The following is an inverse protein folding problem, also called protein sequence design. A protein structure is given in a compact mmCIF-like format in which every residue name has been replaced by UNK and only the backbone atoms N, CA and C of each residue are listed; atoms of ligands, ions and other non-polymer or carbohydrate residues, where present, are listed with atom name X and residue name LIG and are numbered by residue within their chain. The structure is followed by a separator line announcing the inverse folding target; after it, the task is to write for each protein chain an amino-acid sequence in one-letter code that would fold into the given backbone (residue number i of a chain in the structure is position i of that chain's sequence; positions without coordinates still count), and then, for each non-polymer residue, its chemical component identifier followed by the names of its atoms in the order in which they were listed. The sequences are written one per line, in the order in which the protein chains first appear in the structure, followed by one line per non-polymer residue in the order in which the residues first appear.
data_IF_176834365426
#
_entry.id   IF_176834365426
#
_cell.length_a   1.000
_cell.length_b   1.000
_cell.length_c   1.000
_cell.angle_alpha   90.00
_cell.angle_beta   90.00
_cell.angle_gamma   90.00
#
_symmetry.space_group_name_H-M   'P 1'
#
loop_
_entity.id
_entity.type
_entity.pdbx_description
1 polymer ?
#
# COMPACT_ATOMS: atom_id res chain seq x y z
N UNK A 1 0.55 -11.66 -10.16
CA UNK A 1 -0.79 -12.22 -9.45
C UNK A 1 -1.60 -11.95 -10.57
N UNK A 2 -2.44 -13.20 -10.15
CA UNK A 2 -3.99 -13.16 -10.87
C UNK A 2 -5.00 -13.65 -10.02
N UNK A 3 -6.19 -12.50 -10.44
CA UNK A 3 -7.53 -12.18 -9.33
C UNK A 3 -8.38 -11.83 -10.05
N UNK A 4 -9.55 -12.03 -9.68
CA UNK A 4 -11.10 -11.86 -10.08
C UNK A 4 -11.52 -10.85 -9.61
N UNK A 5 -12.44 -10.06 -10.67
CA UNK A 5 -12.93 -8.72 -10.03
C UNK A 5 -13.65 -8.54 -10.63
N UNK A 6 -15.56 -8.30 -10.12
CA UNK A 6 -16.62 -8.14 -11.06
C UNK A 6 -16.60 -9.16 -12.19
N UNK A 7 -16.19 -10.48 -12.47
CA UNK A 7 -16.63 -11.55 -13.27
C UNK A 7 -15.60 -11.04 -14.37
N UNK A 8 -14.51 -10.43 -13.80
CA UNK A 8 -13.14 -9.98 -15.06
C UNK A 8 -11.75 -10.31 -14.32
N UNK A 9 -11.29 -11.27 -15.25
CA UNK A 9 -10.46 -11.75 -14.88
C UNK A 9 -8.45 -10.33 -15.01
N UNK A 10 -8.32 -10.08 -13.54
CA UNK A 10 -6.96 -9.24 -13.81
C UNK A 10 -5.46 -9.72 -13.44
N UNK A 11 -4.72 -9.54 -14.18
CA UNK A 11 -3.58 -9.25 -13.65
C UNK A 11 -2.72 -8.24 -13.48
N UNK A 12 -1.74 -8.40 -12.28
CA UNK A 12 -1.40 -7.15 -11.76
C UNK A 12 -0.24 -7.63 -11.41
N UNK A 13 0.98 -6.77 -11.93
CA UNK A 13 2.85 -6.78 -12.16
C UNK A 13 3.42 -5.83 -11.26
N UNK A 14 3.88 -5.77 -10.10
CA UNK A 14 4.85 -4.63 -9.37
C UNK A 14 5.53 -4.42 -10.41
N UNK A 15 5.86 -3.02 -10.72
CA UNK A 15 7.12 -2.19 -11.26
C UNK A 15 8.00 -1.71 -10.26
N UNK A 16 9.34 -2.57 -10.59
CA UNK A 16 10.71 -2.26 -9.64
C UNK A 16 11.18 -0.85 -9.72
N UNK A 17 11.19 -0.07 -8.82
CA UNK A 17 12.16 1.25 -8.53
C UNK A 17 13.53 0.82 -9.59
N UNK A 18 14.22 1.80 -10.07
CA UNK A 18 15.31 1.99 -10.79
C UNK A 18 16.42 1.28 -9.72
N UNK A 19 17.11 0.60 -9.86
CA UNK A 19 18.62 0.10 -9.05
C UNK A 19 18.94 1.25 -8.77
N UNK A 20 18.99 1.38 -7.61
CA UNK A 20 20.15 2.50 -7.24
C UNK A 20 21.55 1.79 -6.22
N UNK A 21 22.83 2.46 -6.67
CA UNK A 21 24.03 1.32 -6.40
C UNK A 21 24.21 1.11 -4.95
N UNK A 22 23.30 1.74 -3.88
CA UNK A 22 23.62 1.38 -2.37
C UNK A 22 22.43 1.19 -2.22
N UNK A 23 21.11 1.75 -3.04
CA UNK A 23 19.53 0.73 -2.11
C UNK A 23 18.68 -0.17 -3.22
N UNK A 24 18.62 -1.21 -2.24
CA UNK A 24 18.03 -2.62 -2.73
C UNK A 24 17.15 -2.16 -3.38
N UNK A 25 16.41 -3.19 -4.45
CA UNK A 25 15.28 -2.68 -5.08
C UNK A 25 13.70 -2.59 -4.36
N UNK A 26 13.12 -1.74 -4.91
CA UNK A 26 11.64 -1.57 -3.73
C UNK A 26 10.74 -1.64 -4.57
N UNK A 27 9.26 -1.64 -4.64
CA UNK A 27 8.55 -1.34 -5.40
C UNK A 27 8.01 0.27 -5.70
N UNK A 28 8.18 0.20 -7.03
CA UNK A 28 8.27 1.54 -7.62
C UNK A 28 6.56 1.45 -8.08
N UNK A 29 5.62 0.99 -8.80
CA UNK A 29 4.21 0.95 -8.73
C UNK A 29 3.82 -0.52 -9.14
N UNK A 30 2.82 -0.40 -9.69
CA UNK A 30 1.75 -1.92 -10.36
C UNK A 30 1.14 -1.42 -11.80
N UNK A 31 1.38 -2.58 -12.55
CA UNK A 31 0.49 -2.37 -14.02
C UNK A 31 -0.64 -3.15 -13.63
N UNK A 32 -1.94 -3.01 -13.95
CA UNK A 32 -2.85 -4.11 -14.36
C UNK A 32 -3.34 -3.68 -15.42
N UNK A 33 -3.59 -5.34 -15.53
CA UNK A 33 -4.29 -5.92 -17.26
C UNK A 33 -5.53 -6.37 -16.72
N UNK A 34 -6.78 -6.50 -17.82
CA UNK A 34 -7.42 -7.23 -17.86
C UNK A 34 -7.34 -8.02 -18.97
N UNK A 35 -8.13 -9.31 -18.57
CA UNK A 35 -8.23 -10.08 -19.74
C UNK A 35 -9.30 -9.92 -20.46
N UNK A 36 -9.23 -10.11 -22.01
CA UNK A 36 -10.02 -9.53 -23.45
C UNK A 36 -10.63 -11.06 -23.64
N UNK A 37 -11.09 -12.29 -23.46
CA UNK A 37 -11.34 -13.24 -23.72
C UNK A 37 -11.63 -13.50 -25.50
N UNK A 38 -12.24 -12.88 -25.51
CA UNK A 38 -12.73 -12.42 -27.23
C UNK A 38 -11.30 -12.63 -28.55
N UNK A 39 -11.03 -11.25 -27.60
CA UNK A 39 -9.67 -11.32 -28.37
C UNK A 39 -8.38 -11.83 -27.99
N UNK A 40 -8.51 -12.56 -26.96
CA UNK A 40 -7.22 -13.84 -26.42
C UNK A 40 -6.16 -12.70 -25.80
N UNK A 41 -6.13 -11.69 -25.40
CA UNK A 41 -5.49 -10.51 -25.12
C UNK A 41 -5.51 -10.13 -23.98
N UNK A 42 -4.01 -9.02 -23.21
CA UNK A 42 -4.47 -8.64 -22.17
C UNK A 42 -4.44 -6.73 -22.51
N UNK A 43 -5.67 -6.41 -21.73
CA UNK A 43 -6.00 -4.72 -22.18
C UNK A 43 -5.14 -4.21 -20.62
N UNK A 44 -4.62 -3.13 -21.21
CA UNK A 44 -4.07 -2.17 -19.59
C UNK A 44 -5.17 -1.74 -19.08
N UNK A 45 -5.27 -1.43 -17.59
CA UNK A 45 -6.44 -0.76 -17.15
C UNK A 45 -5.69 0.00 -16.48
N UNK A 46 -6.30 1.26 -16.63
CA UNK A 46 -5.69 2.65 -16.13
C UNK A 46 -6.30 3.10 -14.75
N UNK A 47 -7.44 2.46 -14.43
CA UNK A 47 -8.22 2.84 -13.32
C UNK A 47 -9.02 1.47 -13.24
N UNK A 48 -9.44 1.53 -11.86
CA UNK A 48 -10.36 0.16 -11.37
C UNK A 48 -11.88 0.51 -11.35
N UNK A 49 -12.56 -0.34 -11.09
CA UNK A 49 -14.07 0.60 -10.77
C UNK A 49 -13.85 0.84 -9.92
N UNK A 50 -15.11 1.91 -9.70
CA UNK A 50 -15.29 3.37 -8.89
C UNK A 50 -15.20 2.98 -7.40
N UNK A 51 -15.36 1.62 -6.79
CA UNK A 51 -15.43 1.28 -5.42
C UNK A 51 -14.65 -0.25 -5.40
N UNK A 52 -13.64 -0.16 -6.34
CA UNK A 52 -12.30 -1.43 -6.27
C UNK A 52 -11.25 -0.77 -5.62
N UNK A 53 -10.67 -1.86 -4.59
CA UNK A 53 -9.44 -1.83 -4.16
C UNK A 53 -8.99 -3.49 -4.67
N UNK A 54 -7.54 -3.40 -4.83
CA UNK A 54 -6.85 -4.71 -5.07
C UNK A 54 -5.80 -4.50 -3.68
N UNK A 55 -5.09 -6.53 -3.63
CA UNK A 55 -4.77 -6.89 -2.45
C UNK A 55 -3.97 -7.81 -2.91
N UNK A 56 -2.46 -7.46 -3.12
CA UNK A 56 -1.68 -8.64 -3.81
C UNK A 56 -0.31 -8.92 -2.80
N UNK A 57 -0.35 -10.11 -3.18
CA UNK A 57 0.92 -10.95 -2.11
C UNK A 57 1.52 -12.02 -2.59
N UNK A 58 2.34 -12.31 -2.37
CA UNK A 58 3.10 -13.54 -3.04
C UNK A 58 1.86 -14.90 -3.12
N UNK A 59 1.78 -15.22 -2.21
CA UNK A 59 0.51 -16.17 -1.45
C UNK A 59 -0.59 -15.85 -1.94
N UNK A 60 -1.54 -14.63 -2.08
CA UNK A 60 -2.51 -14.47 -1.93
C UNK A 60 -3.06 -13.21 -2.65
N UNK A 61 -4.26 -12.85 -3.99
CA UNK A 61 -4.69 -11.84 -4.41
C UNK A 61 -6.00 -11.81 -4.56
N UNK A 62 -6.89 -10.47 -4.14
CA UNK A 62 -8.23 -10.63 -4.15
C UNK A 62 -8.58 -9.04 -4.47
N UNK A 63 -10.02 -9.16 -4.64
CA UNK A 63 -10.32 -7.67 -4.99
C UNK A 63 -11.33 -7.46 -3.42
N UNK A 64 -12.01 -6.38 -3.37
CA UNK A 64 -12.72 -5.56 -2.23
C UNK A 64 -13.25 -4.55 -2.82
N UNK A 65 -14.69 -4.47 -1.93
CA UNK A 65 -15.33 -2.73 -2.20
C UNK A 65 -14.19 -2.43 -1.18
N UNK A 66 -14.09 -1.16 -1.74
CA UNK A 66 -13.23 -0.30 -0.71
C UNK A 66 -14.37 0.04 0.08
N UNK A 67 -15.41 0.47 -0.05
CA UNK A 67 -16.97 1.22 0.82
C UNK A 67 -17.17 -0.30 2.14
N UNK A 68 -16.48 -1.15 1.89
CA UNK A 68 -16.93 -2.36 2.34
C UNK A 68 -15.96 -2.70 3.82
N UNK A 69 -14.43 -1.89 3.08
CA UNK A 69 -13.48 -2.32 4.45
C UNK A 69 -13.32 -0.76 5.10
N UNK A 70 -13.16 -0.60 5.86
CA UNK A 70 -12.79 0.75 7.01
C UNK A 70 -11.25 1.07 6.59
N UNK A 71 -11.51 1.82 6.24
CA UNK A 71 -10.10 2.91 5.97
C UNK A 71 -9.51 2.79 4.48
N UNK A 72 -9.92 1.42 3.85
CA UNK A 72 -9.64 1.05 2.37
C UNK A 72 -10.41 2.54 1.29
N UNK A 73 -9.29 2.48 0.20
CA UNK A 73 -9.11 3.43 -0.65
C UNK A 73 -9.61 3.08 -2.17
N UNK A 74 -10.45 3.16 -3.04
CA UNK A 74 -10.68 2.65 -4.57
C UNK A 74 -9.33 3.13 -4.77
N UNK A 75 -9.46 2.45 -6.06
CA UNK A 75 -8.71 2.67 -7.03
C UNK A 75 -7.39 2.34 -5.85
N UNK A 76 -7.01 1.97 -5.26
CA UNK A 76 -6.00 1.42 -4.81
C UNK A 76 -5.30 0.04 -4.69
N UNK A 77 -3.89 0.12 -4.65
CA UNK A 77 -3.31 -2.03 -4.83
C UNK A 77 -2.62 -1.78 -3.36
N UNK A 78 -3.34 -3.05 -2.44
CA UNK A 78 -2.38 -2.95 -0.66
C UNK A 78 -1.91 -4.25 -1.64
N UNK A 79 -0.40 -3.84 -1.11
CA UNK A 79 0.91 -4.98 -1.32
C UNK A 79 1.29 -5.42 -0.19
N UNK A 80 1.67 -6.83 -0.10
CA UNK A 80 2.66 -7.51 0.93
C UNK A 80 3.29 -7.98 0.19
N UNK A 81 5.09 -8.28 -0.10
CA UNK A 81 5.85 -9.06 -1.40
C UNK A 81 7.28 -8.58 -0.93
N UNK A 82 8.01 -9.52 -1.30
CA UNK A 82 9.99 -9.14 -1.35
C UNK A 82 10.01 -8.54 -2.75
N UNK A 83 11.21 -8.40 -2.86
CA UNK A 83 11.57 -7.55 -4.12
C UNK A 83 12.06 -8.58 -4.29
N UNK A 84 13.76 -9.30 -3.67
CA UNK A 84 14.27 -10.06 -3.86
C UNK A 84 14.40 -11.05 -2.79
N UNK A 85 15.69 -11.86 -2.80
CA UNK A 85 15.85 -13.48 -1.77
C UNK A 85 16.45 -12.46 -0.28
N UNK A 86 16.47 -11.43 -0.40
CA UNK A 86 17.24 -10.96 0.43
C UNK A 86 17.02 -9.61 0.96
N UNK A 87 15.61 -9.26 0.71
CA UNK A 87 15.03 -7.71 1.02
C UNK A 87 13.96 -8.71 2.20
N UNK A 88 13.72 -7.58 2.95
CA UNK A 88 12.80 -7.66 4.23
C UNK A 88 11.52 -7.64 3.13
N UNK A 89 10.49 -8.70 3.76
CA UNK A 89 8.71 -8.43 3.51
C UNK A 89 8.43 -6.80 3.60
N UNK A 90 7.65 -6.22 2.31
CA UNK A 90 7.25 -5.24 2.08
C UNK A 90 5.77 -4.98 2.74
N UNK A 91 5.57 -3.94 2.57
CA UNK A 91 3.83 -3.95 2.89
C UNK A 91 3.78 -2.15 2.35
N UNK A 92 2.68 -2.16 1.87
CA UNK A 92 1.95 -0.79 0.85
C UNK A 92 1.18 -1.00 0.23
N UNK A 93 0.61 0.68 0.18
CA UNK A 93 -0.49 1.17 -0.76
C UNK A 93 0.16 1.65 -2.13
N UNK A 94 -0.22 1.70 -3.05
CA UNK A 94 -0.12 2.20 -4.48
C UNK A 94 -1.32 2.90 -4.80
N UNK A 95 -1.90 3.93 -5.09
CA UNK A 95 -2.90 4.90 -5.65
C UNK A 95 -2.31 4.91 -7.27
N UNK A 96 -3.57 3.98 -7.54
CA UNK A 96 -3.56 3.87 -9.25
C UNK A 96 -4.02 5.38 -9.70
N UNK A 97 -4.73 6.51 -9.10
CA UNK A 97 -4.89 7.15 -9.48
C UNK A 97 -3.46 8.62 -9.69
N UNK A 98 -2.66 8.39 -8.26
CA UNK A 98 -1.84 9.23 -8.45
C UNK A 98 -0.21 8.82 -8.78
N UNK A 99 -0.30 7.27 -9.68
CA UNK A 99 0.48 6.52 -9.72
C UNK A 99 1.86 6.26 -9.10
N UNK A 100 1.58 6.17 -7.94
CA UNK A 100 2.68 6.45 -6.36
C UNK A 100 2.42 5.52 -5.53
N UNK A 101 3.46 4.92 -4.89
CA UNK A 101 3.30 4.50 -3.67
C UNK A 101 3.11 5.14 -2.84
N UNK A 102 2.34 5.33 -2.06
CA UNK A 102 1.76 6.40 -1.14
C UNK A 102 2.56 6.17 0.17
N UNK A 103 2.44 4.82 0.97
CA UNK A 103 4.10 4.13 2.00
C UNK A 103 4.23 3.18 1.14
N UNK A 104 5.61 2.46 1.72
CA UNK A 104 6.22 1.47 2.00
C UNK A 104 6.77 1.27 3.52
N UNK A 105 6.68 0.41 3.76
CA UNK A 105 7.41 -0.15 5.10
C UNK A 105 7.36 -1.89 4.95
N UNK A 106 8.54 -1.84 5.82
CA UNK A 106 9.07 -3.32 6.39
C UNK A 106 8.24 -4.17 7.46
N UNK A 107 7.33 -5.25 6.71
CA UNK A 107 7.09 -6.17 7.81
C UNK A 107 7.76 -6.49 8.88
N UNK A 108 8.00 -6.23 10.00
CA UNK A 108 8.82 -6.61 11.36
C UNK A 108 8.78 -8.24 10.97
N UNK A 109 10.12 -8.52 11.69
CA UNK A 109 9.93 -10.14 11.47
C UNK A 109 11.54 -10.37 11.49
N UNK A 110 11.87 -11.85 11.59
CA UNK A 110 12.78 -12.38 10.62
C UNK A 110 13.12 -12.49 9.48
N UNK A 111 13.94 -12.04 8.75
CA UNK A 111 14.01 -12.77 7.36
C UNK A 111 14.04 -13.70 6.99
N UNK A 112 13.27 -13.89 5.24
CA UNK A 112 12.61 -15.45 5.17
C UNK A 112 10.61 -15.34 4.91
N UNK A 113 10.66 -16.32 4.16
CA UNK A 113 9.10 -16.19 3.99
C UNK A 113 8.10 -16.96 4.76
N UNK A 114 7.11 -16.09 4.73
CA UNK A 114 5.78 -16.05 5.72
C UNK A 114 5.08 -17.50 5.70
N UNK A 115 5.09 -18.42 6.28
CA UNK A 115 4.22 -19.63 6.05
C UNK A 115 2.95 -19.42 5.45
N UNK A 116 2.17 -17.86 5.81
CA UNK A 116 0.90 -17.73 5.78
C UNK A 116 0.72 -16.85 5.34
N UNK A 117 -0.78 -16.45 4.01
CA UNK A 117 -0.66 -14.92 3.56
C UNK A 117 -1.07 -14.17 4.65
N UNK A 118 -0.50 -12.68 4.67
CA UNK A 118 -0.81 -11.55 5.84
C UNK A 118 -1.18 -10.30 4.71
N UNK A 119 -2.43 -9.59 6.17
CA UNK A 119 -2.79 -8.77 4.78
C UNK A 119 -3.10 -7.53 6.92
N UNK A 120 -2.99 -6.07 6.24
CA UNK A 120 -2.66 -5.24 7.32
C UNK A 120 -4.27 -4.60 6.85
N UNK A 121 -5.14 -4.26 8.22
CA UNK A 121 -6.56 -3.30 7.84
C UNK A 121 -5.90 -2.37 7.43
N UNK A 122 -6.19 -1.49 6.12
CA UNK A 122 -6.07 -0.11 6.17
C UNK A 122 -6.35 0.98 7.04
N UNK A 123 -7.21 0.66 7.58
CA UNK A 123 -7.89 1.40 9.05
C UNK A 123 -6.78 1.61 10.02
N UNK A 124 -5.97 0.52 10.21
CA UNK A 124 -4.87 0.62 11.56
C UNK A 124 -3.62 1.48 11.09
N UNK A 125 -3.59 1.84 9.94
CA UNK A 125 -2.40 2.55 9.34
C UNK A 125 -2.65 3.82 8.79
N UNK A 126 -3.88 4.23 8.46
CA UNK A 126 -4.15 5.61 8.07
C UNK A 126 -4.31 6.47 9.08
N UNK A 127 -3.96 6.54 9.99
CA UNK A 127 -4.34 7.58 10.96
C UNK A 127 -3.44 9.07 10.68
N UNK A 128 -2.11 8.94 9.85
CA UNK A 128 -1.68 9.89 9.66
C UNK A 128 -1.51 10.32 8.54
N UNK A 129 -2.35 10.55 7.52
CA UNK A 129 -2.44 11.13 5.98
C UNK A 129 -3.51 12.08 6.07
N UNK A 130 -4.38 11.41 6.76
CA UNK A 130 -6.09 12.67 6.92
C UNK A 130 -6.11 13.72 7.74
N UNK A 131 -4.77 14.02 8.24
CA UNK A 131 -5.19 15.85 9.18
C UNK A 131 -5.33 17.10 8.01
N UNK A 132 -5.06 16.84 6.50
CA UNK A 132 -5.62 17.93 5.60
C UNK A 132 -6.55 17.85 4.69
N UNK A 133 -7.65 17.06 5.18
CA UNK A 133 -8.89 17.38 4.56
C UNK A 133 -10.03 17.74 5.09
N UNK A 134 -10.19 18.42 6.28
CA UNK A 134 -11.37 19.28 6.70
C UNK A 134 -10.60 20.24 7.08
N UNK A 135 -11.20 20.32 6.01
CA UNK A 135 -12.51 22.23 5.42
C UNK A 135 -11.77 23.26 6.09
N UNK A 136 -11.54 24.28 5.51
CA UNK A 136 -11.82 25.59 5.69
C UNK A 136 -13.13 25.72 5.86
N UNK A 137 -13.65 26.29 7.23
CA UNK A 137 -14.63 27.15 7.53
C UNK A 137 -14.85 27.34 9.04
N UNK A 138 -13.88 28.58 9.78
CA UNK A 138 -14.15 28.45 11.20
C UNK A 138 -12.81 30.05 11.71
N UNK A 139 -12.63 31.08 11.08
CA UNK A 139 -11.94 31.94 11.53
C UNK A 139 -12.48 32.28 13.25
N UNK A 140 -11.44 31.90 14.09
CA UNK A 140 -11.15 32.57 15.50
C UNK A 140 -10.12 32.90 16.07
N UNK A 141 -9.62 33.68 16.48
CA UNK A 141 -8.07 33.74 17.05
C UNK A 141 -8.14 33.35 18.10
N UNK A 142 -6.97 33.23 19.08
CA UNK A 142 -6.29 33.46 19.89
C UNK A 142 -5.00 33.39 19.98
N UNK A 143 -4.33 34.43 20.45
CA UNK A 143 -2.50 34.17 20.28
C UNK A 143 -1.97 33.22 22.14
N UNK A 144 -1.16 32.58 22.12
CA UNK A 144 -0.12 32.50 23.16
C UNK A 144 1.58 32.51 22.70
N UNK A 145 2.35 32.77 23.54
CA UNK A 145 4.01 33.06 22.96
C UNK A 145 4.82 31.77 23.42
N UNK A 146 5.92 31.99 22.47
CA UNK A 146 7.39 31.73 23.07
C UNK A 146 7.45 29.82 23.17
N UNK A 147 8.09 29.29 22.42
CA UNK A 147 9.57 30.01 23.03
C UNK A 147 10.59 28.54 21.74
N UNK A 148 12.00 28.79 20.85
CA UNK A 148 12.30 28.21 20.60
C UNK A 148 13.28 26.73 21.46
N UNK A 149 13.61 26.32 20.50
CA UNK A 149 14.38 24.55 20.61
C UNK A 149 14.78 24.24 19.27
N UNK A 150 16.25 24.47 18.46
CA UNK A 150 17.16 23.91 18.49
C UNK A 150 16.76 22.16 17.40
N UNK A 151 17.54 22.20 16.28
CA UNK A 151 17.32 21.21 15.50
C UNK A 151 18.80 20.63 16.10
N UNK A 152 18.86 19.15 16.37
CA UNK A 152 20.23 18.99 15.64
C UNK A 152 20.26 17.22 15.52
N UNK A 153 20.57 17.01 14.34
CA UNK A 153 20.44 15.78 13.15
C UNK A 153 20.47 14.56 14.17
N UNK A 154 20.00 13.33 13.55
CA UNK A 154 20.73 11.92 13.49
C UNK A 154 19.59 11.35 14.33
N UNK A 155 18.20 10.76 14.04
CA UNK A 155 18.08 9.76 14.56
C UNK A 155 17.25 8.94 13.26
N UNK A 156 17.24 7.62 13.12
CA UNK A 156 17.27 6.86 12.17
C UNK A 156 15.80 6.69 13.34
N UNK A 157 14.87 6.81 13.14
CA UNK A 157 13.71 6.19 14.29
C UNK A 157 13.14 5.01 13.54
N UNK A 158 13.73 4.00 14.87
CA UNK A 158 13.27 2.78 14.80
C UNK A 158 12.08 2.68 15.57
N UNK A 159 10.64 3.13 14.67
CA UNK A 159 9.65 2.53 15.36
C UNK A 159 9.69 0.98 15.05
N UNK A 160 9.53 0.45 16.25
CA UNK A 160 9.24 -1.67 16.51
C UNK A 160 7.91 -0.89 16.70
N UNK A 161 7.09 -1.18 15.46
CA UNK A 161 5.65 -1.57 15.63
C UNK A 161 5.19 -3.28 16.17
N UNK A 162 4.66 -4.15 16.83
CA UNK A 162 4.02 -5.37 17.27
C UNK A 162 2.99 -5.18 16.41
N UNK A 163 2.89 -6.18 15.77
CA UNK A 163 1.72 -6.81 15.15
C UNK A 163 0.64 -7.67 15.98
N UNK A 164 -0.54 -7.63 15.88
CA UNK A 164 -1.15 -9.03 16.43
C UNK A 164 -1.52 -9.66 15.05
N UNK A 165 -1.33 -11.10 14.96
CA UNK A 165 -1.64 -11.94 13.93
C UNK A 165 -2.60 -12.38 14.19
N UNK A 166 -3.88 -12.23 13.44
CA UNK A 166 -4.75 -13.22 13.42
C UNK A 166 -4.65 -14.40 12.47
N UNK A 167 -5.07 -15.17 13.04
CA UNK A 167 -4.57 -16.65 12.42
C UNK A 167 -5.91 -17.23 12.69
N UNK A 168 -6.55 -17.49 11.46
CA UNK A 168 -7.56 -18.52 11.36
C UNK A 168 -7.42 -19.88 12.09
N UNK A 169 -8.43 -20.18 12.96
CA UNK A 169 -8.31 -21.44 13.62
C UNK A 169 -8.12 -22.67 13.27
#
# INVERSE_FOLDING_TARGET
HLLESEGAVLFVGPVLAPRQPTCRDTIGGFEVYRLDVEAARWVKVERLAADRALFVSEQSSFSVRASEVPGCMSNCIYFVGEVDDYSYVTWGVYSMEERKVLFQRPVGGSWGRYAAARWFLPAVVIPFADARAHCILGRKDKNLSSSEGQEDGSNCAKSRCYYQSFGSD
#
